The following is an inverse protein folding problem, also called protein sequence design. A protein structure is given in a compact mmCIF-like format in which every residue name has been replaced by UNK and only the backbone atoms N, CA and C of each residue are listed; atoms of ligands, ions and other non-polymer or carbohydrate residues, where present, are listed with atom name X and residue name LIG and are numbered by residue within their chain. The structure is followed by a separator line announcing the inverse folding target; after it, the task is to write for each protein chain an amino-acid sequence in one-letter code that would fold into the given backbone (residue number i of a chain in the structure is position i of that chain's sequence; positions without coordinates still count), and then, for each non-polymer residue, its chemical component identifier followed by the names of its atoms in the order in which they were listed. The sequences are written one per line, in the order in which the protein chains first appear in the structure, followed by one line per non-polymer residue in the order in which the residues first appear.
data_IF_120020012646
#
_entry.id   IF_120020012646
#
_cell.length_a   1.000
_cell.length_b   1.000
_cell.length_c   1.000
_cell.angle_alpha   90.00
_cell.angle_beta   90.00
_cell.angle_gamma   90.00
#
_symmetry.space_group_name_H-M   'P 1'
#
loop_
_entity.id
_entity.type
_entity.pdbx_description
1 polymer ?
#
# COMPACT_ATOMS: atom_id res chain seq x y z
N UNK A 1 34.27 -8.09 -0.57
CA UNK A 1 34.03 -8.08 -0.78
C UNK A 1 33.73 -6.99 -0.60
N UNK A 2 33.18 -6.33 -0.36
CA UNK A 2 32.91 -5.81 -0.24
C UNK A 2 31.90 -5.60 -0.44
N UNK A 3 31.09 -5.96 -0.54
CA UNK A 3 30.01 -5.79 -0.41
C UNK A 3 29.28 -5.10 0.80
N UNK A 4 29.78 -5.63 1.40
CA UNK A 4 29.21 -4.96 3.16
C UNK A 4 29.32 -3.97 2.81
N UNK A 5 30.01 -3.36 2.19
CA UNK A 5 30.26 -2.05 2.20
C UNK A 5 29.17 -1.02 1.64
N UNK A 6 29.01 -1.54 0.66
CA UNK A 6 28.17 -1.17 -0.29
C UNK A 6 26.51 -0.45 0.42
N UNK A 7 26.88 -1.45 1.38
CA UNK A 7 25.35 -1.16 1.91
C UNK A 7 25.38 -0.12 2.40
N UNK A 8 26.55 0.21 2.95
CA UNK A 8 25.92 0.87 3.61
C UNK A 8 26.18 2.37 3.44
N UNK A 9 26.32 2.44 2.74
CA UNK A 9 26.15 3.77 2.74
C UNK A 9 25.54 4.29 2.31
N UNK A 10 25.23 4.10 1.71
CA UNK A 10 24.21 4.83 1.17
C UNK A 10 23.46 5.28 2.16
N UNK A 11 23.53 5.34 2.39
CA UNK A 11 22.41 5.95 3.06
C UNK A 11 21.92 5.26 3.91
N UNK A 12 22.38 4.62 4.23
CA UNK A 12 21.80 3.77 4.95
C UNK A 12 21.24 3.76 6.05
N UNK A 13 22.09 4.34 5.93
CA UNK A 13 21.54 4.77 7.58
C UNK A 13 20.47 4.82 8.17
N UNK A 14 20.26 5.44 7.30
CA UNK A 14 18.67 5.57 7.65
C UNK A 14 17.68 4.45 7.34
N UNK A 15 17.71 3.36 6.99
CA UNK A 15 16.93 2.33 6.77
C UNK A 15 17.23 1.41 7.70
N UNK A 16 18.14 1.48 8.41
CA UNK A 16 18.77 0.56 9.21
C UNK A 16 17.84 0.55 10.51
N UNK A 17 17.44 2.26 10.53
CA UNK A 17 16.87 2.48 11.31
C UNK A 17 15.17 2.88 11.77
N UNK A 18 14.82 2.34 10.38
CA UNK A 18 13.57 2.58 9.90
C UNK A 18 12.23 1.65 11.16
N UNK A 19 11.22 2.07 11.36
CA UNK A 19 10.24 1.78 11.92
C UNK A 19 9.28 1.43 10.93
N UNK A 20 8.49 0.68 10.27
CA UNK A 20 7.26 0.82 9.26
C UNK A 20 5.75 0.61 10.74
N UNK A 21 4.76 1.26 9.72
CA UNK A 21 3.74 0.48 10.58
C UNK A 21 2.91 0.08 9.10
N UNK A 22 1.81 -0.81 9.21
CA UNK A 22 0.66 -1.14 8.36
C UNK A 22 -0.71 -0.88 8.33
N UNK A 23 -1.25 -0.05 7.86
CA UNK A 23 -2.87 0.39 7.95
C UNK A 23 -3.66 -0.55 6.70
N UNK A 24 -4.44 -1.05 6.95
CA UNK A 24 -5.13 -1.71 6.43
C UNK A 24 -6.88 -0.50 5.84
N UNK A 25 -6.95 -0.85 4.50
CA UNK A 25 -8.14 -0.06 4.25
C UNK A 25 -8.92 -0.55 3.19
N UNK A 26 -9.91 -0.44 2.89
CA UNK A 26 -10.97 -0.86 2.00
C UNK A 26 -11.05 0.17 0.74
N UNK A 27 -11.06 0.05 -0.32
CA UNK A 27 -11.51 0.97 -1.26
C UNK A 27 -12.46 0.03 -2.35
N UNK A 28 -13.20 0.68 -3.33
CA UNK A 28 -13.94 -0.01 -4.02
C UNK A 28 -14.47 1.11 -5.56
N UNK A 29 -13.98 0.57 -6.78
CA UNK A 29 -14.30 1.22 -7.78
C UNK A 29 -15.54 0.34 -8.58
N UNK A 30 -15.90 0.64 -9.63
CA UNK A 30 -16.92 0.80 -10.43
C UNK A 30 -16.74 -0.10 -11.84
N UNK A 31 -15.10 0.14 -12.21
CA UNK A 31 -14.75 0.30 -12.97
C UNK A 31 -13.54 -1.31 -12.95
N UNK A 32 -12.60 -1.50 -12.26
CA UNK A 32 -11.74 -2.70 -11.60
C UNK A 32 -11.32 -2.86 -10.91
N UNK A 33 -10.57 -3.54 -10.26
CA UNK A 33 -10.14 -3.77 -9.01
C UNK A 33 -8.43 -3.19 -9.01
N UNK A 34 -8.49 -2.88 -10.10
CA UNK A 34 -6.57 -1.99 -10.31
C UNK A 34 -7.20 -0.82 -10.08
N UNK A 35 -8.74 -0.32 -10.38
CA UNK A 35 -9.01 0.90 -10.56
C UNK A 35 -8.92 1.28 -8.57
N UNK A 36 -9.90 0.50 -8.38
CA UNK A 36 -9.88 0.44 -6.92
C UNK A 36 -8.57 0.41 -5.95
N UNK A 37 -7.49 -0.08 -6.32
CA UNK A 37 -6.08 -0.61 -5.73
C UNK A 37 -5.67 1.72 -5.67
N UNK A 38 -5.32 1.43 -7.24
CA UNK A 38 -5.21 3.09 -7.39
C UNK A 38 -5.83 4.03 -6.56
N UNK A 39 -7.15 4.11 -6.54
CA UNK A 39 -7.37 5.46 -5.32
C UNK A 39 -7.60 4.84 -4.38
N UNK A 40 -7.63 3.98 -3.55
CA UNK A 40 -6.99 3.24 -2.26
C UNK A 40 -5.28 3.98 -1.97
N UNK A 41 -4.57 3.94 -3.00
CA UNK A 41 -3.44 4.20 -2.33
C UNK A 41 -3.04 5.32 -2.36
N UNK A 42 -4.03 6.34 -3.31
CA UNK A 42 -4.36 7.63 -3.48
C UNK A 42 -4.67 8.47 -2.18
N UNK A 43 -5.76 7.74 -1.99
CA UNK A 43 -6.55 8.58 -0.88
C UNK A 43 -5.47 8.09 0.33
N UNK A 44 -5.14 7.15 0.47
CA UNK A 44 -4.22 6.87 1.62
C UNK A 44 -2.81 7.74 1.87
N UNK A 45 -2.48 8.21 0.69
CA UNK A 45 -1.06 8.96 0.27
C UNK A 45 -1.86 10.44 0.59
N UNK A 46 -2.79 10.75 1.31
CA UNK A 46 -2.81 12.04 1.18
C UNK A 46 -3.23 12.25 2.78
N UNK A 47 -3.54 11.29 3.96
CA UNK A 47 -3.55 11.32 5.12
C UNK A 47 -2.32 10.34 5.62
N UNK A 48 -1.96 9.84 5.23
CA UNK A 48 -0.48 9.10 5.94
C UNK A 48 0.90 9.16 5.06
N UNK A 49 1.33 9.55 5.86
CA UNK A 49 3.17 10.13 4.88
C UNK A 49 3.90 9.25 4.88
N UNK A 50 4.76 9.27 3.89
CA UNK A 50 5.90 8.15 3.77
C UNK A 50 5.50 7.07 3.28
N UNK A 51 4.26 6.92 2.61
CA UNK A 51 3.80 6.03 2.21
C UNK A 51 4.56 5.11 1.20
N UNK A 52 4.95 4.10 1.63
CA UNK A 52 5.97 2.97 0.90
C UNK A 52 5.76 2.04 -0.02
N UNK A 53 4.36 1.61 0.58
CA UNK A 53 4.03 0.49 -0.43
C UNK A 53 2.50 0.08 0.08
N UNK A 54 2.00 -0.93 -0.61
CA UNK A 54 0.89 -1.43 -0.40
C UNK A 54 0.63 -2.49 -0.63
N UNK A 55 0.12 -3.82 -0.27
CA UNK A 55 -0.47 -5.13 -1.20
C UNK A 55 -2.13 -5.20 -0.88
N UNK A 56 -2.47 -6.20 -1.45
CA UNK A 56 -3.75 -6.61 -2.05
C UNK A 56 -4.16 -7.66 -0.74
N UNK A 57 -4.34 -7.52 0.48
CA UNK A 57 -4.56 -8.37 0.93
C UNK A 57 -5.99 -9.11 0.56
N UNK A 58 -7.03 -9.00 -0.11
CA UNK A 58 -8.43 -9.59 -0.55
C UNK A 58 -9.03 -8.95 -1.71
N UNK A 59 -9.96 -9.63 -2.19
CA UNK A 59 -10.25 -8.92 -3.37
C UNK A 59 -11.42 -9.74 -3.28
N UNK A 60 -12.45 -8.87 -3.78
CA UNK A 60 -13.95 -9.31 -4.11
C UNK A 60 -14.76 -8.42 -4.84
N UNK A 61 -16.19 -8.77 -5.35
CA UNK A 61 -16.87 -8.10 -5.80
C UNK A 61 -18.37 -8.16 -5.15
N UNK A 62 -19.07 -6.96 -5.16
CA UNK A 62 -20.39 -6.62 -4.81
C UNK A 62 -21.17 -7.16 -5.93
N UNK A 63 -22.03 -8.21 -5.97
CA UNK A 63 -22.84 -8.63 -6.78
C UNK A 63 -24.31 -8.11 -6.74
N UNK A 64 -25.02 -7.61 -7.69
CA UNK A 64 -26.51 -7.57 -7.17
C UNK A 64 -27.23 -7.76 -8.74
N UNK A 65 -28.12 -7.96 -8.35
CA UNK A 65 -29.26 -9.04 -9.77
C UNK A 65 -27.71 -9.94 -10.59
N UNK A 66 -27.40 -10.83 -10.42
CA UNK A 66 -26.53 -11.43 -11.31
C UNK A 66 -25.02 -10.64 -11.74
N UNK A 67 -25.00 -8.99 -11.45
CA UNK A 67 -24.06 -8.37 -12.04
C UNK A 67 -23.11 -7.74 -10.91
N UNK A 68 -21.90 -7.93 -11.86
CA UNK A 68 -21.10 -7.22 -10.71
C UNK A 68 -21.38 -5.60 -10.65
N UNK A 69 -21.70 -4.90 -9.55
CA UNK A 69 -21.49 -3.74 -9.08
C UNK A 69 -20.79 -3.24 -9.00
N UNK A 70 -19.70 -3.81 -7.76
CA UNK A 70 -18.53 -3.01 -7.55
C UNK A 70 -17.25 -3.75 -7.50
N UNK A 71 -16.48 -3.73 -7.60
CA UNK A 71 -15.07 -4.16 -7.48
C UNK A 71 -14.78 -4.08 -6.00
N UNK A 72 -14.09 -4.51 -5.22
CA UNK A 72 -13.87 -4.11 -3.84
C UNK A 72 -12.31 -4.84 -3.05
N UNK A 73 -11.37 -3.88 -2.69
CA UNK A 73 -10.28 -4.44 -2.40
C UNK A 73 -9.85 -4.45 -0.90
N UNK A 74 -8.98 -5.34 -0.06
CA UNK A 74 -8.48 -4.62 1.01
C UNK A 74 -7.09 -4.57 0.99
N UNK A 75 -7.06 -3.06 1.14
CA UNK A 75 -5.66 -2.95 0.75
C UNK A 75 -5.17 -2.63 2.00
N UNK A 76 -3.08 -3.63 2.38
CA UNK A 76 -2.41 -2.86 3.73
C UNK A 76 -1.51 -2.28 3.31
N UNK A 77 -1.36 -0.99 3.25
CA UNK A 77 -0.35 -0.37 3.22
C UNK A 77 0.34 0.38 4.03
N UNK A 78 2.10 0.33 3.95
CA UNK A 78 2.89 0.57 5.05
C UNK A 78 3.60 1.63 4.59
N UNK A 79 3.68 2.38 6.10
CA UNK A 79 4.32 3.71 5.43
C UNK A 79 5.29 3.28 6.49
N UNK A 80 6.32 4.63 6.61
CA UNK A 80 7.42 4.66 7.41
C UNK A 80 6.93 5.32 8.78
N UNK A 81 7.10 5.03 9.79
CA UNK A 81 7.23 6.21 11.33
C UNK A 81 8.52 7.32 11.04
N UNK A 82 8.72 8.26 11.16
CA UNK A 82 9.36 8.92 11.10
C UNK A 82 9.64 10.32 12.51
N UNK A 83 10.45 10.35 13.23
CA UNK A 83 10.92 11.51 14.41
C UNK A 83 10.33 12.68 14.04
#
# INVERSE_FOLDING_TARGET
MRWGAMLKSRSGKEIAMSVARVTEIIASSQDSFEDATRKGVKRASKTLKNVTGAWVKDQRVVVEDGKIKEYRVVLKVTFILKD
#
